data_IF_735658652690
#
_entry.id   IF_735658652690
#
_cell.length_a   1.000
_cell.length_b   1.000
_cell.length_c   1.000
_cell.angle_alpha   90.00
_cell.angle_beta   90.00
_cell.angle_gamma   90.00
#
_symmetry.space_group_name_H-M   'P 1'
#
loop_
_entity.id
_entity.type
_entity.pdbx_description
1 polymer ?
#
# COMPACT_ATOMS: atom_id res chain seq x y z
N UNK A 1 20.33 31.37 -21.62
CA UNK A 1 19.27 29.85 -21.30
C UNK A 1 18.65 29.62 -20.19
N UNK A 2 19.22 30.06 -18.76
CA UNK A 2 18.36 30.16 -17.56
C UNK A 2 17.11 31.05 -18.10
N UNK A 3 17.04 32.01 -18.36
CA UNK A 3 15.47 33.07 -19.01
C UNK A 3 14.85 32.70 -19.76
N UNK A 4 15.39 31.40 -20.82
CA UNK A 4 14.58 30.78 -21.81
C UNK A 4 14.04 29.39 -20.53
N UNK A 5 14.48 29.17 -20.02
CA UNK A 5 14.12 28.20 -19.14
C UNK A 5 12.96 28.20 -18.42
N UNK A 6 12.93 29.72 -17.56
CA UNK A 6 12.09 30.26 -16.57
C UNK A 6 10.86 30.73 -17.73
N UNK A 7 11.00 31.03 -18.68
CA UNK A 7 9.82 31.60 -19.31
C UNK A 7 9.14 30.17 -19.72
N UNK A 8 9.90 28.86 -20.40
CA UNK A 8 9.11 28.09 -20.68
C UNK A 8 8.25 27.32 -19.54
N UNK A 9 9.28 27.26 -18.27
CA UNK A 9 8.35 26.30 -17.15
C UNK A 9 7.45 27.85 -16.81
N UNK A 10 7.13 29.01 -16.98
CA UNK A 10 6.18 30.11 -16.52
C UNK A 10 5.20 29.13 -17.30
N UNK A 11 4.98 28.67 -19.01
CA UNK A 11 4.24 29.08 -19.40
C UNK A 11 3.34 27.45 -19.43
N UNK A 12 4.64 26.57 -19.07
CA UNK A 12 3.98 25.21 -18.76
C UNK A 12 3.33 25.17 -17.47
N UNK A 13 3.29 25.76 -16.58
CA UNK A 13 2.76 25.90 -15.00
C UNK A 13 1.30 26.65 -15.28
N UNK A 14 0.92 27.89 -16.44
CA UNK A 14 -0.30 28.65 -16.74
C UNK A 14 -0.70 27.76 -17.31
N UNK A 15 -0.37 27.32 -18.05
CA UNK A 15 -1.15 26.29 -19.63
C UNK A 15 -1.79 25.12 -19.36
N UNK A 16 -0.94 24.00 -18.09
CA UNK A 16 -1.31 23.40 -17.46
C UNK A 16 -2.87 23.24 -17.00
N UNK A 17 -3.95 22.31 -16.97
CA UNK A 17 -5.16 22.19 -16.22
C UNK A 17 -5.21 21.51 -15.03
N UNK A 18 -4.36 20.49 -15.01
CA UNK A 18 -4.24 19.69 -14.16
C UNK A 18 -3.04 20.32 -12.53
N UNK A 19 -3.51 20.75 -11.33
CA UNK A 19 -2.55 20.79 -10.17
C UNK A 19 -1.55 19.91 -10.13
N UNK A 20 -1.55 18.32 -10.21
CA UNK A 20 -0.58 17.36 -10.46
C UNK A 20 0.22 17.50 -11.07
N UNK A 21 -0.09 17.89 -12.50
CA UNK A 21 0.89 18.11 -13.01
C UNK A 21 1.86 19.10 -12.82
N UNK A 22 1.34 20.25 -12.37
CA UNK A 22 1.98 21.52 -12.03
C UNK A 22 3.18 20.73 -10.88
N UNK A 23 2.35 20.19 -9.88
CA UNK A 23 3.16 19.60 -8.86
C UNK A 23 4.23 18.59 -9.02
N UNK A 24 4.29 18.19 -10.15
CA UNK A 24 4.90 16.96 -10.15
C UNK A 24 6.23 17.29 -11.20
N UNK A 25 5.93 18.45 -12.07
CA UNK A 25 7.09 19.57 -12.51
C UNK A 25 7.80 20.51 -11.80
N UNK A 26 7.14 21.13 -10.78
CA UNK A 26 7.71 21.33 -9.59
C UNK A 26 9.51 20.95 -9.11
N UNK A 27 8.14 19.17 -8.34
CA UNK A 27 9.42 18.43 -7.97
C UNK A 27 10.53 18.08 -8.47
N UNK A 28 10.30 17.71 -9.81
CA UNK A 28 11.49 17.67 -11.06
C UNK A 28 12.22 18.84 -11.40
N UNK A 29 12.26 20.26 -11.30
CA UNK A 29 12.80 21.08 -11.21
C UNK A 29 13.82 21.67 -9.93
N UNK A 30 13.01 21.04 -8.69
CA UNK A 30 13.94 20.99 -7.56
C UNK A 30 14.69 19.78 -7.40
N UNK A 31 14.51 18.63 -8.10
CA UNK A 31 15.10 17.74 -8.11
C UNK A 31 14.58 17.38 -6.40
N UNK A 32 13.44 17.26 -5.84
CA UNK A 32 12.98 16.72 -4.71
C UNK A 32 12.53 14.79 -4.77
N UNK A 33 13.33 13.89 -4.91
CA UNK A 33 13.38 12.81 -4.74
C UNK A 33 11.79 12.47 -4.19
N UNK A 34 11.40 12.87 -2.98
CA UNK A 34 10.58 12.20 -2.01
C UNK A 34 9.08 13.04 -2.64
N UNK A 35 8.86 14.53 -3.10
CA UNK A 35 8.00 14.92 -3.52
C UNK A 35 7.57 14.69 -4.53
N UNK A 36 8.79 13.90 -5.90
CA UNK A 36 8.43 13.45 -6.89
C UNK A 36 8.04 12.00 -6.67
N UNK A 37 8.16 11.61 -5.99
CA UNK A 37 7.66 10.01 -5.56
C UNK A 37 5.81 9.90 -5.08
N UNK A 38 5.63 11.01 -3.74
CA UNK A 38 4.18 11.57 -3.53
C UNK A 38 3.76 11.30 -4.73
N UNK A 39 3.63 12.64 -5.81
CA UNK A 39 3.29 13.01 -6.78
C UNK A 39 2.70 12.36 -8.00
N UNK A 40 3.70 11.19 -7.87
CA UNK A 40 3.16 9.74 -9.08
C UNK A 40 2.65 8.85 -7.90
N UNK A 41 2.92 8.63 -7.01
CA UNK A 41 1.76 7.50 -6.25
C UNK A 41 0.50 8.16 -6.34
N UNK A 42 0.92 9.47 -5.95
CA UNK A 42 -1.00 10.18 -5.75
C UNK A 42 -1.35 10.48 -7.41
N UNK A 43 -0.79 10.23 -8.28
CA UNK A 43 -1.39 10.23 -9.86
C UNK A 43 -1.98 9.15 -9.69
N UNK A 44 -1.35 7.99 -9.79
CA UNK A 44 -1.57 6.54 -9.95
C UNK A 44 -2.77 6.62 -9.33
N UNK A 45 -3.23 6.56 -7.70
CA UNK A 45 -4.29 6.59 -7.05
C UNK A 45 -5.73 7.21 -7.20
N UNK A 46 -5.24 8.74 -7.54
CA UNK A 46 -5.95 9.85 -8.29
C UNK A 46 -6.78 9.29 -9.38
N UNK A 47 -5.89 8.59 -10.23
CA UNK A 47 -6.39 7.71 -11.62
C UNK A 47 -7.13 6.82 -11.39
N UNK A 48 -6.97 5.83 -10.37
CA UNK A 48 -7.50 4.51 -10.05
C UNK A 48 -8.41 4.70 -9.41
N UNK A 49 -9.32 5.78 -8.65
CA UNK A 49 -10.16 6.33 -7.34
C UNK A 49 -10.87 7.02 -8.07
N UNK A 50 -10.37 8.33 -8.91
CA UNK A 50 -11.22 9.15 -9.77
C UNK A 50 -12.53 9.05 -10.32
N UNK A 51 -12.99 9.95 -10.71
CA UNK A 51 -13.71 9.78 -12.19
C UNK A 51 -13.55 10.49 -12.89
N UNK A 52 -12.99 9.48 -13.89
CA UNK A 52 -12.13 10.77 -15.10
C UNK A 52 -13.00 10.02 -16.69
N UNK A 53 -12.60 11.33 -17.54
CA UNK A 53 -12.93 10.85 -18.80
C UNK A 53 -12.72 9.59 -19.26
N UNK A 54 -13.03 8.68 -19.91
CA UNK A 54 -12.21 7.68 -20.47
C UNK A 54 -11.42 7.97 -21.64
N UNK A 55 -11.12 9.07 -22.29
CA UNK A 55 -10.06 9.77 -23.17
C UNK A 55 -8.62 9.58 -22.65
N UNK A 56 -8.33 9.62 -21.00
CA UNK A 56 -6.87 9.60 -20.75
C UNK A 56 -6.52 8.34 -20.45
N UNK A 57 -6.37 7.93 -21.69
CA UNK A 57 -5.66 7.12 -21.09
C UNK A 57 -3.63 6.41 -20.77
N UNK A 58 -3.54 7.32 -19.87
CA UNK A 58 -2.29 7.42 -19.74
C UNK A 58 -1.64 5.82 -18.74
N UNK A 59 -1.11 5.25 -19.34
CA UNK A 59 -0.48 3.82 -18.65
C UNK A 59 0.87 4.56 -17.55
N UNK A 60 -0.21 4.54 -16.62
CA UNK A 60 0.77 5.14 -15.31
C UNK A 60 1.69 3.94 -14.67
N UNK A 61 2.92 3.65 -15.01
CA UNK A 61 3.48 2.15 -14.10
C UNK A 61 4.16 2.78 -13.00
N UNK A 62 3.76 2.63 -11.80
CA UNK A 62 4.76 2.97 -10.76
C UNK A 62 5.81 2.49 -10.26
N UNK A 63 6.87 3.26 -10.30
CA UNK A 63 8.35 2.91 -10.28
C UNK A 63 8.55 1.99 -9.02
N UNK A 64 9.30 1.21 -9.20
CA UNK A 64 9.66 -0.16 -7.92
C UNK A 64 10.56 0.29 -6.89
N UNK A 65 10.38 1.70 -6.24
CA UNK A 65 11.07 1.96 -5.12
C UNK A 65 10.63 2.02 -4.25
N UNK A 66 9.40 1.21 -4.12
CA UNK A 66 8.49 0.80 -2.67
C UNK A 66 7.39 -0.29 -2.86
N UNK A 67 7.61 -1.47 -2.83
CA UNK A 67 6.85 -2.15 -3.30
C UNK A 67 5.50 -2.37 -2.32
N UNK A 68 5.59 -2.15 -1.20
CA UNK A 68 4.51 -2.38 -0.22
C UNK A 68 3.17 -1.11 -0.79
N UNK A 69 3.59 0.06 -1.41
CA UNK A 69 2.81 0.90 -2.06
C UNK A 69 2.14 0.88 -3.35
N UNK A 70 2.35 -0.24 -4.26
CA UNK A 70 2.07 -0.41 -5.33
C UNK A 70 0.25 -0.84 -5.13
N UNK A 71 -0.41 -1.46 -6.25
CA UNK A 71 -1.56 -1.58 -6.33
C UNK A 71 -1.43 -3.30 -5.78
N UNK A 72 -2.50 -4.10 -5.67
CA UNK A 72 -2.84 -5.42 -5.32
C UNK A 72 -2.51 -6.30 -6.29
N UNK A 73 -2.51 -5.69 -7.67
CA UNK A 73 -2.37 -6.08 -8.63
C UNK A 73 -1.12 -6.75 -9.27
N UNK A 74 -0.19 -5.38 -9.88
CA UNK A 74 1.16 -5.18 -10.05
C UNK A 74 1.65 -6.06 -8.75
N UNK A 75 1.52 -5.90 -7.70
CA UNK A 75 2.15 -6.13 -6.46
C UNK A 75 2.54 -7.97 -6.39
N UNK A 76 0.96 -7.92 -6.90
CA UNK A 76 0.99 -9.82 -6.63
C UNK A 76 1.94 -10.64 -7.92
N UNK A 77 1.77 -9.57 -9.20
CA UNK A 77 2.75 -10.28 -10.33
C UNK A 77 4.61 -10.14 -10.18
N UNK A 78 4.52 -8.74 -9.52
CA UNK A 78 6.04 -8.50 -9.12
C UNK A 78 6.55 -9.66 -7.93
N UNK A 79 5.70 -9.93 -7.22
CA UNK A 79 5.52 -11.04 -5.95
C UNK A 79 5.76 -12.79 -6.60
N UNK A 80 5.11 -12.89 -7.81
CA UNK A 80 5.01 -13.86 -8.12
C UNK A 80 6.79 -14.31 -9.43
N UNK A 81 7.19 -13.36 -9.54
CA UNK A 81 8.36 -13.33 -10.64
C UNK A 81 9.07 -13.81 -9.29
N UNK A 82 9.50 -12.69 -8.15
CA UNK A 82 10.46 -12.92 -7.28
C UNK A 82 10.59 -14.39 -6.72
N UNK A 83 9.31 -14.80 -6.40
CA UNK A 83 9.42 -16.25 -5.87
C UNK A 83 9.82 -17.58 -6.62
N UNK A 84 9.04 -17.37 -8.15
CA UNK A 84 9.80 -18.21 -9.15
C UNK A 84 11.36 -18.21 -9.34
N UNK A 85 11.81 -17.07 -9.65
CA UNK A 85 13.48 -17.26 -9.73
C UNK A 85 14.13 -17.52 -8.79
N UNK A 86 13.32 -17.50 -7.48
CA UNK A 86 14.00 -17.90 -6.11
C UNK A 86 14.35 -18.99 -5.88
N UNK A 87 12.80 -19.70 -6.91
CA UNK A 87 12.51 -21.40 -6.30
C UNK A 87 13.43 -22.02 -7.28
N UNK A 88 13.60 -21.64 -8.85
CA UNK A 88 14.64 -21.83 -9.40
C UNK A 88 16.04 -21.52 -8.90
N UNK A 89 16.23 -21.01 -8.35
CA UNK A 89 17.94 -21.18 -7.05
C UNK A 89 18.18 -21.73 -5.96
N UNK A 90 16.50 -22.31 -5.74
CA UNK A 90 16.44 -22.60 -4.45
C UNK A 90 17.34 -23.98 -4.32
N UNK A 91 17.62 -24.41 -5.26
CA UNK A 91 17.88 -26.05 -5.36
C UNK A 91 19.15 -26.21 -4.48
N UNK A 92 19.99 -25.45 -3.49
CA UNK A 92 21.04 -25.54 -2.68
C UNK A 92 20.86 -24.86 -1.08
N UNK A 93 19.21 -25.12 -0.38
CA UNK A 93 18.75 -24.85 1.10
C UNK A 93 17.54 -25.25 1.31
N UNK A 94 17.50 -25.36 2.51
CA UNK A 94 16.01 -26.36 3.20
C UNK A 94 15.41 -24.65 3.66
N UNK A 95 16.19 -24.06 4.11
CA UNK A 95 15.58 -22.43 4.68
C UNK A 95 14.65 -21.63 3.44
N UNK A 96 15.34 -22.13 2.27
CA UNK A 96 14.93 -20.68 1.50
C UNK A 96 13.66 -21.65 0.69
N UNK A 97 13.48 -22.50 0.71
CA UNK A 97 12.72 -24.20 0.18
C UNK A 97 11.08 -23.53 0.83
N UNK A 98 11.08 -23.23 2.11
CA UNK A 98 10.21 -23.22 3.52
C UNK A 98 9.23 -21.89 3.08
N UNK A 99 10.50 -20.64 2.64
CA UNK A 99 10.21 -19.52 2.44
C UNK A 99 8.92 -19.61 1.37
N UNK A 100 9.90 -20.18 0.17
CA UNK A 100 9.23 -20.07 -0.92
C UNK A 100 7.76 -21.39 -0.99
N UNK A 101 7.60 -22.31 -0.51
CA UNK A 101 6.35 -22.95 0.16
C UNK A 101 5.37 -21.46 0.53
N UNK A 102 6.00 -21.00 1.54
CA UNK A 102 5.12 -20.08 2.46
C UNK A 102 4.62 -19.08 1.34
N UNK A 103 5.48 -18.30 0.57
CA UNK A 103 4.69 -17.71 -0.79
C UNK A 103 3.92 -17.77 -1.68
N UNK A 104 4.10 -19.00 -2.03
CA UNK A 104 3.03 -19.79 -2.95
C UNK A 104 2.01 -19.85 -2.68
N UNK A 105 1.98 -20.51 -1.54
CA UNK A 105 0.58 -21.28 -0.27
C UNK A 105 -0.05 -19.25 -0.34
N UNK A 106 0.19 -18.35 -0.04
CA UNK A 106 -0.24 -16.92 -0.13
C UNK A 106 -0.48 -16.64 -1.51
N UNK A 107 0.25 -16.70 -2.51
CA UNK A 107 0.14 -16.58 -3.75
C UNK A 107 -0.97 -17.05 -4.84
N UNK A 108 -1.51 -17.96 -3.16
CA UNK A 108 -2.32 -18.82 -4.16
C UNK A 108 -2.09 -20.18 -5.34
N UNK A 109 -0.99 -20.33 -5.29
CA UNK A 109 -0.29 -20.97 -6.14
C UNK A 109 -0.08 -22.79 -5.23
N UNK A 110 -1.12 -23.00 -5.23
CA UNK A 110 -1.11 -24.48 -4.03
C UNK A 110 -0.23 -25.51 -5.18
N UNK A 111 -0.78 -25.67 -6.20
CA UNK A 111 -0.06 -26.74 -6.82
C UNK A 111 1.38 -26.98 -6.88
N UNK A 112 1.93 -25.86 -7.10
CA UNK A 112 3.56 -25.36 -7.17
C UNK A 112 4.20 -25.40 -5.33
N UNK A 113 3.29 -24.94 -4.20
CA UNK A 113 3.34 -25.77 -2.95
C UNK A 113 3.07 -26.96 -2.44
N UNK A 114 2.38 -27.39 -3.16
CA UNK A 114 2.16 -29.16 -2.62
C UNK A 114 3.65 -29.77 -3.10
N UNK A 115 4.09 -29.42 -4.69
CA UNK A 115 4.86 -30.02 -5.24
C UNK A 115 6.32 -29.72 -4.42
N UNK A 116 6.66 -28.93 -4.08
CA UNK A 116 7.52 -28.03 -3.38
C UNK A 116 7.94 -28.79 -2.13
N UNK A 117 6.83 -29.39 -1.40
CA UNK A 117 6.40 -30.06 -0.06
C UNK A 117 6.47 -31.75 -0.37
N UNK A 118 6.39 -32.14 -1.62
CA UNK A 118 6.45 -33.57 -1.81
C UNK A 118 8.21 -33.54 -2.41
N UNK A 119 8.50 -32.82 -2.63
CA UNK A 119 10.18 -32.95 -3.31
C UNK A 119 10.99 -32.81 -2.13
N UNK A 120 10.56 -32.70 -0.94
CA UNK A 120 11.58 -32.96 0.15
C UNK A 120 12.08 -34.39 0.26
N UNK A 121 13.31 -34.54 0.63
CA UNK A 121 14.05 -35.96 0.56
C UNK A 121 13.43 -36.46 1.75
N UNK A 122 13.35 -37.76 1.08
CA UNK A 122 12.64 -38.84 2.54
C UNK A 122 13.84 -39.35 3.31
N UNK A 123 14.97 -38.81 3.69
CA UNK A 123 15.36 -38.87 5.03
C UNK A 123 15.88 -37.55 5.35
N UNK A 124 14.96 -36.47 5.09
CA UNK A 124 14.50 -35.44 5.88
C UNK A 124 13.81 -35.81 6.94
N UNK A 125 14.35 -34.93 8.20
CA UNK A 125 13.24 -35.07 9.69
C UNK A 125 12.28 -34.28 9.13
N UNK A 126 12.07 -33.27 8.28
CA UNK A 126 10.70 -32.90 8.16
C UNK A 126 9.93 -33.16 6.90
N UNK A 127 9.99 -34.49 6.17
CA UNK A 127 9.89 -34.95 5.28
C UNK A 127 7.95 -35.79 5.80
N UNK A 128 8.26 -36.45 6.49
CA UNK A 128 6.54 -36.21 6.85
C UNK A 128 5.76 -35.73 7.70
N UNK A 129 6.04 -34.30 8.06
CA UNK A 129 5.17 -33.41 8.46
C UNK A 129 5.50 -32.21 7.22
N UNK A 130 5.99 -32.23 5.93
CA UNK A 130 5.44 -31.86 4.23
C UNK A 130 4.90 -32.31 4.27
N UNK A 131 4.67 -34.25 3.96
CA UNK A 131 3.48 -34.44 3.32
C UNK A 131 2.13 -34.38 4.03
N UNK A 132 2.18 -35.10 4.87
CA UNK A 132 0.84 -34.16 6.11
C UNK A 132 0.59 -32.87 5.53
N UNK A 133 1.88 -31.44 5.66
CA UNK A 133 1.17 -30.59 5.32
C UNK A 133 0.52 -30.22 3.87
N UNK A 134 1.30 -31.11 2.89
CA UNK A 134 0.78 -31.29 1.30
C UNK A 134 -1.04 -31.79 1.48
N UNK A 135 -0.97 -32.65 2.21
CA UNK A 135 -2.38 -33.07 2.47
C UNK A 135 -3.53 -32.52 2.77
N UNK A 136 -2.97 -31.77 3.89
CA UNK A 136 -3.77 -30.65 4.41
C UNK A 136 -4.32 -29.70 3.59
N UNK A 137 -3.04 -28.59 2.89
CA UNK A 137 -3.31 -28.14 2.07
C UNK A 137 -4.39 -28.24 0.80
N UNK A 138 -4.33 -29.56 -0.04
CA UNK A 138 -5.05 -29.79 -1.00
C UNK A 138 -6.27 -30.46 -0.79
N UNK A 139 -6.63 -31.22 0.76
CA UNK A 139 -8.40 -30.75 1.50
C UNK A 139 -8.56 -29.73 1.76
N UNK A 140 -8.42 -28.79 1.95
CA UNK A 140 -8.62 -27.67 2.40
C UNK A 140 -9.32 -27.05 1.24
N UNK A 141 -8.55 -27.09 -0.03
CA UNK A 141 -8.62 -26.27 -1.13
C UNK A 141 -10.11 -26.57 -1.82
N UNK A 142 -9.88 -28.03 -1.55
CA UNK A 142 -11.33 -28.23 -2.20
C UNK A 142 -12.79 -28.14 -1.04
N UNK A 143 -12.83 -27.78 0.08
CA UNK A 143 -13.99 -27.85 0.84
C UNK A 143 -14.81 -26.11 0.41
N UNK A 144 -15.79 -26.00 -0.28
CA UNK A 144 -16.56 -24.85 -0.03
C UNK A 144 -17.39 -24.05 0.60
N UNK A 145 -17.34 -24.97 2.30
CA UNK A 145 -18.65 -24.89 2.91
C UNK A 145 -18.04 -24.60 4.10
N UNK A 146 -18.23 -23.03 4.70
CA UNK A 146 -17.48 -22.60 5.12
C UNK A 146 -17.16 -22.12 6.75
N UNK A 147 -18.42 -22.69 7.80
CA UNK A 147 -18.15 -22.32 8.80
C UNK A 147 -18.09 -23.51 9.76
N UNK A 148 -17.98 -24.64 9.62
CA UNK A 148 -18.05 -25.79 11.00
C UNK A 148 -16.70 -26.64 11.08
N UNK A 149 -15.70 -26.44 9.95
CA UNK A 149 -14.56 -27.18 10.10
C UNK A 149 -13.09 -26.33 10.13
N UNK A 150 -13.35 -25.39 9.82
CA UNK A 150 -12.32 -24.42 10.27
C UNK A 150 -12.11 -24.06 11.62
N UNK A 151 -12.91 -24.06 12.47
CA UNK A 151 -12.65 -24.32 13.72
C UNK A 151 -11.15 -24.68 14.45
N UNK A 152 -11.25 -26.18 14.17
CA UNK A 152 -10.12 -26.89 14.80
C UNK A 152 -8.74 -26.41 14.10
N UNK A 153 -8.86 -25.67 12.90
CA UNK A 153 -7.50 -25.15 11.96
C UNK A 153 -7.40 -24.06 12.84
N UNK A 154 -8.23 -23.18 13.39
CA UNK A 154 -8.29 -21.97 13.99
C UNK A 154 -7.48 -21.81 15.43
N UNK A 155 -7.99 -22.97 16.08
CA UNK A 155 -7.90 -23.15 17.27
C UNK A 155 -6.20 -23.89 17.14
N UNK A 156 -5.68 -24.62 16.50
CA UNK A 156 -4.21 -25.01 15.78
C UNK A 156 -3.30 -23.98 16.00
N UNK A 157 -3.79 -23.09 15.29
CA UNK A 157 -3.41 -21.96 14.42
C UNK A 157 -2.98 -21.06 15.72
N UNK A 158 -3.63 -20.85 16.03
CA UNK A 158 -4.06 -19.51 17.38
C UNK A 158 -3.16 -20.00 18.37
N UNK A 159 -3.55 -21.61 18.91
CA UNK A 159 -2.47 -22.08 19.88
C UNK A 159 -1.16 -22.07 19.39
N UNK A 160 -0.67 -22.25 18.05
CA UNK A 160 1.11 -22.46 17.74
C UNK A 160 1.33 -20.82 17.63
N UNK A 161 0.53 -19.76 17.36
CA UNK A 161 1.21 -18.09 17.45
C UNK A 161 1.09 -18.06 19.28
N UNK A 162 0.52 -18.69 20.12
CA UNK A 162 0.27 -18.18 21.46
C UNK A 162 1.85 -18.94 22.17
N UNK A 163 2.30 -20.25 21.49
CA UNK A 163 3.39 -20.65 21.34
C UNK A 163 4.18 -20.17 20.72
N UNK A 164 4.08 -18.80 20.21
CA UNK A 164 5.46 -18.31 19.09
C UNK A 164 5.82 -18.97 17.85
N UNK A 165 5.03 -19.92 17.36
CA UNK A 165 5.19 -20.24 16.30
C UNK A 165 4.39 -19.58 15.42
N UNK A 166 5.03 -18.40 15.17
CA UNK A 166 4.01 -17.34 14.20
C UNK A 166 3.90 -17.78 12.70
N UNK A 167 4.91 -18.07 12.23
CA UNK A 167 4.85 -17.96 11.33
C UNK A 167 4.12 -19.44 10.40
N UNK A 168 4.33 -20.96 11.28
CA UNK A 168 3.49 -21.77 11.16
C UNK A 168 1.85 -21.42 11.55
N UNK A 169 1.23 -20.74 12.55
CA UNK A 169 -0.17 -20.14 12.55
C UNK A 169 -0.70 -19.40 11.86
N UNK A 170 0.22 -18.47 10.92
CA UNK A 170 -0.38 -17.74 9.88
C UNK A 170 -0.45 -18.41 8.38
N UNK A 171 0.34 -19.17 8.44
CA UNK A 171 0.57 -20.14 7.12
C UNK A 171 -1.07 -20.85 7.20
N UNK A 172 -1.55 -21.68 8.46
CA UNK A 172 -2.49 -22.37 8.67
C UNK A 172 -3.82 -21.01 8.66
N UNK A 173 -4.00 -20.17 8.76
CA UNK A 173 -4.82 -19.12 8.98
C UNK A 173 -5.09 -18.57 6.86
N UNK A 174 -4.02 -18.78 6.92
CA UNK A 174 -3.81 -18.23 5.49
C UNK A 174 -4.42 -19.53 4.58
N UNK A 175 -4.39 -20.85 4.70
CA UNK A 175 -4.79 -22.14 4.30
C UNK A 175 -6.73 -22.30 4.70
N UNK A 176 -6.74 -21.64 5.74
CA UNK A 176 -8.34 -21.20 5.61
C UNK A 176 -8.75 -19.90 5.17
N UNK A 177 -8.38 -18.95 4.63
CA UNK A 177 -8.95 -17.84 4.27
C UNK A 177 -8.95 -16.78 5.30
N UNK A 178 -8.70 -17.48 6.30
CA UNK A 178 -8.79 -16.37 7.50
C UNK A 178 -7.31 -15.07 7.38
N UNK A 179 -7.25 -14.78 6.58
CA UNK A 179 -6.14 -13.72 5.70
C UNK A 179 -6.21 -12.65 7.05
N UNK A 180 -7.28 -12.28 7.43
CA UNK A 180 -7.55 -10.68 7.81
C UNK A 180 -6.88 -11.35 9.21
N UNK A 181 -7.63 -11.84 9.78
CA UNK A 181 -7.04 -12.31 11.55
C UNK A 181 -5.45 -12.50 11.59
N UNK A 182 -5.06 -13.06 9.97
CA UNK A 182 -3.65 -13.27 10.02
C UNK A 182 -2.43 -11.80 10.30
N UNK A 183 -2.82 -11.61 9.68
CA UNK A 183 -2.57 -9.97 9.10
C UNK A 183 -2.27 -9.63 10.98
N UNK A 184 -3.47 -9.67 11.10
CA UNK A 184 -3.44 -8.50 13.13
C UNK A 184 -3.06 -9.35 13.85
N UNK A 185 -2.44 -10.77 14.32
CA UNK A 185 -1.77 -11.54 14.77
C UNK A 185 -0.28 -11.03 14.57
N UNK A 186 0.13 -11.07 12.98
CA UNK A 186 1.18 -10.19 12.15
C UNK A 186 1.76 -8.86 12.88
N UNK A 187 1.26 -8.16 13.16
CA UNK A 187 1.27 -6.87 13.51
C UNK A 187 0.81 -7.12 15.51
N UNK A 188 0.17 -7.89 15.67
CA UNK A 188 0.18 -7.76 17.32
C UNK A 188 2.05 -8.36 17.68
N UNK A 189 2.93 -9.22 16.55
CA UNK A 189 4.08 -9.25 16.91
C UNK A 189 5.15 -8.69 15.94
N UNK A 190 4.62 -7.40 15.74
CA UNK A 190 5.50 -6.57 15.44
C UNK A 190 6.06 -6.56 13.60
N UNK A 191 5.70 -7.54 13.02
CA UNK A 191 5.58 -8.34 11.76
C UNK A 191 4.80 -7.24 10.63
N UNK A 192 5.17 -6.41 10.71
CA UNK A 192 4.37 -5.18 10.11
C UNK A 192 4.10 -5.27 8.59
N UNK A 193 5.70 -5.32 7.95
CA UNK A 193 5.84 -5.48 6.56
C UNK A 193 5.54 -6.75 6.22
N UNK A 194 5.36 -7.81 6.62
CA UNK A 194 4.70 -9.09 6.36
C UNK A 194 3.13 -9.05 6.44
N UNK A 195 2.71 -8.48 7.56
CA UNK A 195 1.12 -8.32 7.56
C UNK A 195 0.69 -7.29 5.99
N UNK A 196 1.41 -6.45 5.60
CA UNK A 196 0.98 -5.70 4.66
C UNK A 196 1.18 -6.62 3.03
N UNK A 197 1.98 -7.31 3.20
CA UNK A 197 2.27 -8.39 2.24
C UNK A 197 1.33 -8.86 2.04
N UNK A 198 0.88 -9.64 3.27
CA UNK A 198 -0.36 -10.81 2.75
C UNK A 198 -1.64 -9.93 2.59
N UNK A 199 -1.65 -8.92 2.91
CA UNK A 199 -3.25 -8.02 3.10
C UNK A 199 -3.10 -7.70 1.73
N UNK A 200 -2.05 -7.24 0.78
CA UNK A 200 -1.88 -6.72 -0.58
C UNK A 200 -2.27 -8.16 -1.72
N UNK A 201 -1.60 -9.12 -0.80
CA UNK A 201 -2.11 -10.28 -1.55
C UNK A 201 -2.88 -11.13 -1.48
N UNK A 202 -4.12 -11.30 -0.43
CA UNK A 202 -5.30 -12.15 0.00
C UNK A 202 -6.46 -11.51 0.30
N UNK A 203 -6.83 -9.90 0.92
CA UNK A 203 -7.39 -8.90 0.73
C UNK A 203 -7.69 -8.56 -0.20
N UNK A 204 -8.87 -8.03 -0.52
CA UNK A 204 -9.46 -7.62 -1.62
C UNK A 204 -9.30 -5.93 -1.13
N UNK A 205 -8.78 -4.94 -2.31
CA UNK A 205 -8.22 -3.68 -1.77
C UNK A 205 -9.34 -2.96 -0.90
N UNK A 206 -10.69 -2.99 -1.51
CA UNK A 206 -11.86 -2.26 -1.97
C UNK A 206 -12.88 -2.89 -0.13
N UNK A 207 -12.30 -3.68 0.36
CA UNK A 207 -12.35 -4.29 1.39
C UNK A 207 -12.25 -3.32 3.02
N UNK A 208 -13.12 -3.34 3.78
CA UNK A 208 -12.88 -3.43 5.14
C UNK A 208 -11.82 -3.50 5.71
N UNK A 209 -11.93 -4.80 5.75
CA UNK A 209 -10.06 -5.63 6.61
C UNK A 209 -9.23 -5.17 5.85
N UNK A 210 -9.24 -4.95 4.44
CA UNK A 210 -8.35 -4.55 3.78
C UNK A 210 -7.38 -3.03 4.78
N UNK A 211 -8.94 -2.10 4.33
CA UNK A 211 -8.24 -0.75 5.20
C UNK A 211 -8.22 -0.58 6.38
N UNK A 212 -8.86 -1.77 7.27
CA UNK A 212 -8.11 -1.43 8.72
C UNK A 212 -6.62 -1.93 9.20
N UNK A 213 -6.13 -3.29 8.00
CA UNK A 213 -5.14 -3.39 8.42
C UNK A 213 -3.96 -2.42 8.21
N UNK A 214 -4.21 -1.68 7.16
CA UNK A 214 -3.28 -0.62 6.74
C UNK A 214 -3.46 0.68 7.20
N UNK A 215 -4.48 0.85 7.57
CA UNK A 215 -4.97 1.65 9.04
C UNK A 215 -3.75 1.97 9.94
N UNK A 216 -4.17 0.51 10.70
CA UNK A 216 -3.35 0.53 11.82
C UNK A 216 -1.76 0.23 11.34
N UNK A 217 -1.61 0.30 10.23
CA UNK A 217 0.37 0.25 9.77
C UNK A 217 0.09 1.92 9.64
N UNK A 218 0.07 2.54 9.11
CA UNK A 218 0.22 3.71 8.85
C UNK A 218 -0.19 4.66 10.21
N UNK A 219 -0.67 4.21 11.37
CA UNK A 219 -0.52 4.82 12.37
C UNK A 219 0.41 4.40 13.39
N UNK A 220 0.57 3.29 13.10
CA UNK A 220 2.13 2.65 13.61
C UNK A 220 3.58 3.59 12.93
N UNK A 221 3.59 3.93 11.76
CA UNK A 221 4.62 4.73 11.16
C UNK A 221 4.84 5.93 11.57
N UNK A 222 3.66 6.59 11.67
CA UNK A 222 3.81 7.77 12.05
C UNK A 222 4.67 7.87 13.92
N UNK A 223 5.16 6.98 14.33
CA UNK A 223 5.56 7.12 15.92
C UNK A 223 6.96 6.75 15.39
N UNK A 224 7.46 7.18 14.39
CA UNK A 224 9.30 6.33 14.30
C UNK A 224 9.72 7.62 13.92
N UNK A 225 9.58 8.51 13.05
CA UNK A 225 10.47 9.50 12.18
C UNK A 225 9.20 10.59 11.21
N UNK A 226 9.92 11.97 11.45
CA UNK A 226 9.13 13.05 10.63
C UNK A 226 8.86 12.24 8.99
N UNK A 227 9.95 11.72 8.75
CA UNK A 227 9.51 11.29 7.17
C UNK A 227 8.96 10.39 7.12
N UNK A 228 8.65 9.33 7.73
CA UNK A 228 8.08 8.37 8.38
C UNK A 228 6.36 8.67 8.47
N UNK A 229 6.25 10.07 9.25
CA UNK A 229 5.11 10.81 9.01
C UNK A 229 4.25 11.21 7.78
N UNK A 230 5.15 11.56 7.09
CA UNK A 230 4.67 11.78 5.53
C UNK A 230 4.30 10.68 5.01
N UNK A 231 5.41 9.49 4.79
CA UNK A 231 5.10 8.54 4.64
C UNK A 231 3.77 7.81 4.72
N UNK A 232 2.81 7.75 5.97
CA UNK A 232 1.64 7.45 6.45
C UNK A 232 1.16 8.14 6.00
N UNK A 233 0.77 9.33 4.97
CA UNK A 233 -0.05 9.97 4.06
C UNK A 233 -0.17 8.81 2.48
N UNK A 234 1.37 8.99 1.83
CA UNK A 234 1.26 8.15 0.96
C UNK A 234 0.58 6.46 1.05
N UNK A 235 0.79 5.96 2.78
CA UNK A 235 0.04 4.72 2.68
C UNK A 235 -1.78 4.83 2.56
N UNK A 236 -2.07 6.02 3.32
CA UNK A 236 -3.52 6.27 3.33
C UNK A 236 -4.08 6.73 1.75
N UNK A 237 -2.93 7.06 1.12
CA UNK A 237 -3.58 7.60 -0.49
C UNK A 237 -3.39 6.15 -1.34
N UNK A 238 -2.44 5.08 -0.92
CA UNK A 238 -3.21 4.10 -1.58
C UNK A 238 -3.82 3.12 -1.82
N UNK A 239 -4.52 3.55 -0.50
CA UNK A 239 -6.34 2.62 -0.17
C UNK A 239 -7.23 3.62 -0.48
N UNK A 240 -7.13 4.76 -0.94
CA UNK A 240 -7.79 5.88 -1.41
C UNK A 240 -8.67 7.07 -0.39
N UNK A 241 -7.89 6.84 1.11
CA UNK A 241 -8.45 7.32 2.30
C UNK A 241 -7.24 8.47 2.13
N UNK A 242 -8.00 9.38 0.67
CA UNK A 242 -7.51 10.53 0.59
C UNK A 242 -7.91 11.65 1.83
N UNK A 243 -9.15 11.82 2.47
CA UNK A 243 -9.51 12.87 3.47
C UNK A 243 -8.34 12.65 4.59
N UNK A 244 -7.89 11.06 4.84
CA UNK A 244 -7.37 11.09 6.26
C UNK A 244 -5.82 11.27 5.85
N UNK A 245 -5.51 11.06 4.67
CA UNK A 245 -4.10 11.90 4.28
C UNK A 245 -3.97 12.92 4.07
N UNK A 246 -4.83 14.16 3.92
CA UNK A 246 -4.82 15.44 4.09
C UNK A 246 -5.16 15.74 5.38
N UNK A 247 -5.59 15.31 6.05
CA UNK A 247 -5.67 15.43 8.13
C UNK A 247 -4.47 15.31 7.99
N UNK A 248 -3.93 14.02 7.78
CA UNK A 248 -2.24 13.89 8.72
C UNK A 248 -0.79 14.46 8.18
N UNK A 249 -1.43 15.10 6.88
CA UNK A 249 -0.61 16.36 6.24
C UNK A 249 -0.58 17.83 7.03
N UNK A 250 -1.64 18.15 7.30
CA UNK A 250 -2.28 19.09 7.94
C UNK A 250 -1.56 18.84 9.11
N UNK A 251 -2.10 17.95 10.08
CA UNK A 251 -1.48 17.60 11.39
C UNK A 251 0.03 17.22 11.23
N UNK A 252 0.49 17.92 10.68
CA UNK A 252 2.09 17.46 10.58
C UNK A 252 3.14 18.70 10.05
N UNK A 253 2.03 20.07 10.25
CA UNK A 253 2.91 21.11 9.68
C UNK A 253 2.77 21.42 8.29
N UNK A 254 2.27 20.34 6.93
CA UNK A 254 2.82 20.30 5.48
C UNK A 254 1.35 21.11 5.37
N UNK A 255 1.01 21.87 5.23
CA UNK A 255 -0.26 22.42 4.82
C UNK A 255 -0.47 22.68 3.55
N UNK A 256 0.48 23.04 3.18
CA UNK A 256 0.78 23.21 2.21
C UNK A 256 0.76 22.54 0.69
N UNK A 257 1.15 21.37 1.42
CA UNK A 257 1.29 19.85 0.42
C UNK A 257 -0.16 19.44 0.54
N UNK A 258 -0.84 19.37 2.12
CA UNK A 258 -2.14 19.09 2.27
C UNK A 258 -2.96 19.94 1.38
N UNK A 259 -3.01 21.24 0.88
CA UNK A 259 -4.21 21.64 0.09
C UNK A 259 -3.87 21.33 -1.38
N UNK A 260 -2.57 21.68 -1.55
CA UNK A 260 -2.39 20.91 -2.75
C UNK A 260 -2.77 19.66 -3.13
N UNK A 261 -2.73 18.75 -2.55
CA UNK A 261 -3.16 17.27 -2.39
C UNK A 261 -4.80 17.15 -2.22
N UNK A 262 -5.59 18.16 -1.32
CA UNK A 262 -7.17 18.70 -1.70
C UNK A 262 -7.48 19.19 -2.90
N UNK A 263 -6.62 20.29 -3.50
CA UNK A 263 -6.77 20.69 -5.01
C UNK A 263 -7.16 19.14 -6.05
N UNK A 264 -6.23 18.26 -6.03
CA UNK A 264 -6.00 17.53 -6.63
C UNK A 264 -7.48 16.17 -6.32
N UNK A 265 -7.89 16.02 -5.13
CA UNK A 265 -8.90 15.30 -5.21
C UNK A 265 -10.29 16.06 -5.44
N UNK A 266 -10.64 17.42 -5.63
CA UNK A 266 -11.50 17.81 -5.84
C UNK A 266 -11.70 18.19 -7.40
N UNK A 267 -9.92 18.00 -8.26
CA UNK A 267 -10.49 18.32 -9.26
C UNK A 267 -10.58 16.26 -10.65
N UNK A 268 -10.54 15.42 -9.45
CA UNK A 268 -11.00 14.23 -9.77
C UNK A 268 -12.43 13.78 -9.41
N UNK A 269 -13.12 14.83 -8.54
CA UNK A 269 -14.15 14.17 -7.81
C UNK A 269 -13.87 13.41 -6.66
N UNK A 270 -13.29 13.33 -6.07
CA UNK A 270 -12.50 12.49 -4.85
C UNK A 270 -13.09 12.56 -4.06
N UNK A 271 -12.89 14.38 -3.46
CA UNK A 271 -13.48 14.83 -2.42
C UNK A 271 -15.28 15.62 -2.69
N UNK A 272 -15.57 15.66 -1.33
CA UNK A 272 -17.31 16.70 -1.70
C UNK A 272 -16.56 18.26 -0.96
N UNK A 273 -15.57 18.59 -0.65
CA UNK A 273 -15.06 20.01 -0.11
C UNK A 273 -15.11 20.50 0.91
N UNK A 274 -15.63 19.04 2.18
CA UNK A 274 -15.91 19.52 3.02
C UNK A 274 -14.68 20.16 3.97
N UNK A 275 -13.57 19.50 3.67
CA UNK A 275 -12.01 19.26 4.77
C UNK A 275 -11.52 21.06 4.41
N UNK A 276 -11.97 21.35 2.69
CA UNK A 276 -11.35 22.87 2.12
C UNK A 276 -10.86 23.88 3.02
N UNK A 277 -12.42 24.56 3.79
CA UNK A 277 -12.61 25.70 4.32
C UNK A 277 -11.88 25.46 5.04
N UNK A 278 -11.44 24.75 6.40
CA UNK A 278 -10.86 24.64 7.17
C UNK A 278 -9.16 24.69 6.93
N UNK A 279 -8.58 24.33 6.12
CA UNK A 279 -7.04 23.98 5.82
C UNK A 279 -6.89 25.19 5.14
N UNK A 280 -7.78 25.77 4.49
CA UNK A 280 -7.66 27.25 4.28
C UNK A 280 -7.23 28.01 4.97
N UNK A 281 -8.87 28.44 5.73
CA UNK A 281 -8.60 29.08 7.05
C UNK A 281 -7.43 28.99 7.68
N UNK A 282 -7.23 28.02 8.45
CA UNK A 282 -5.27 27.50 8.56
C UNK A 282 -4.23 27.82 7.88
N UNK A 283 -4.21 27.77 6.89
CA UNK A 283 -3.61 28.49 6.08
C UNK A 283 -3.30 29.81 5.84
N UNK A 284 -4.91 30.59 5.64
CA UNK A 284 -4.53 31.72 5.59
C UNK A 284 -4.22 32.41 6.86
N UNK A 285 -4.28 32.01 8.33
CA UNK A 285 -3.95 32.69 9.32
C UNK A 285 -2.18 32.49 9.38
N UNK A 286 -1.62 31.17 8.78
CA UNK A 286 -0.49 31.00 8.61
C UNK A 286 0.25 32.14 7.77
N UNK A 287 -0.48 32.13 6.53
CA UNK A 287 0.22 33.67 5.51
C UNK A 287 -0.34 34.55 6.09
N UNK A 288 -0.90 35.19 7.12
CA UNK A 288 -0.82 36.36 7.72
C UNK A 288 -0.20 36.85 8.79
N UNK A 289 -0.05 35.40 9.46
CA UNK A 289 1.13 35.42 10.57
C UNK A 289 2.85 36.03 10.13
N UNK A 290 2.98 35.63 8.56
CA UNK A 290 4.33 35.78 7.47
C UNK A 290 4.11 37.35 6.91
N UNK A 291 3.11 37.76 6.67
CA UNK A 291 2.89 39.11 6.44
C UNK A 291 2.03 38.90 4.99
N UNK A 292 1.89 37.98 4.38
CA UNK A 292 1.67 37.85 2.90
C UNK A 292 -0.37 37.18 3.21
N UNK A 293 -1.21 38.75 3.56
CA UNK A 293 -1.90 38.64 3.13
C UNK A 293 -2.87 38.89 2.11
N UNK A 294 -1.94 39.33 1.29
CA UNK A 294 -2.58 39.36 -0.42
C UNK A 294 -2.46 38.73 -0.92
N UNK A 295 -1.83 37.65 -1.53
CA UNK A 295 -1.41 36.77 -1.69
C UNK A 295 -2.62 35.30 -1.01
N UNK A 296 -2.85 35.54 -0.16
CA UNK A 296 -3.39 34.47 0.46
C UNK A 296 -5.01 34.82 0.27
N UNK A 297 -5.19 36.17 0.17
CA UNK A 297 -6.85 36.30 -0.38
C UNK A 297 -7.35 36.09 -1.90
N UNK A 298 -6.12 36.38 -2.52
CA UNK A 298 -6.34 35.60 -3.79
C UNK A 298 -5.72 34.51 -4.53
N UNK A 299 -5.45 33.36 -3.13
CA UNK A 299 -5.74 32.32 -3.46
C UNK A 299 -6.92 31.58 -2.84
N UNK A 300 -7.79 32.02 -1.92
CA UNK A 300 -9.30 31.62 -1.25
C UNK A 300 -10.14 31.95 -2.34
N UNK A 301 -9.49 32.63 -3.88
CA UNK A 301 -10.79 33.14 -4.26
C UNK A 301 -10.71 32.32 -5.66
N UNK A 302 -9.41 31.47 -5.66
CA UNK A 302 -9.52 31.31 -6.93
C UNK A 302 -9.45 29.10 -6.66
N UNK A 303 -9.54 29.00 -5.73
CA UNK A 303 -9.46 27.32 -5.28
C UNK A 303 -10.44 26.92 -4.59
N UNK A 304 -11.14 27.67 -3.72
CA UNK A 304 -12.04 27.52 -3.74
C UNK A 304 -14.27 27.66 -3.65
N UNK A 305 -13.88 28.33 -4.99
CA UNK A 305 -15.27 28.62 -6.12
C UNK A 305 -14.76 27.17 -6.83
#
# INVERSE_FOLDING_TARGET
RLTIFFSESKNFLTNTKLTIDRCLFIARLFNDSWEQYFWRLTEYYLYEYGIIDENSNRQLSLLSSYDLLLDSKTFEQIQLERTIRRDIKSLASSSSINHCIDSYIVLKQIDRAVQLLLDTDPNDDTYALNCIKACLISSMQKQSNETSKNTVTKLVATNLIANGKVDEGVQLLCTIDLCAEACRYLQDHNQWERSIWLAKLRLKSNSQEYTDVIKRWSEHIRNYSQTSKMNSALILISCGQFRRAIEVLHNQGATELAIRLFVCCKQFGIDDGTIGEKLFDDYMDLMGSFGFTSIANDYRTTVVV
#
